data_IF_766639106190
#
_entry.id   IF_766639106190
#
_cell.length_a   1.000
_cell.length_b   1.000
_cell.length_c   1.000
_cell.angle_alpha   90.00
_cell.angle_beta   90.00
_cell.angle_gamma   90.00
#
_symmetry.space_group_name_H-M   'P 1'
#
loop_
_entity.id
_entity.type
_entity.pdbx_description
1 polymer ?
#
# COMPACT_ATOMS: atom_id res chain seq x y z
N UNK A 1 9.13 -10.82 -4.78
CA UNK A 1 9.90 -9.89 -4.09
C UNK A 1 10.34 -10.56 -2.47
N UNK A 2 11.31 -9.63 -2.27
CA UNK A 2 11.90 -10.56 -1.28
C UNK A 2 12.18 -9.69 -0.02
N UNK A 3 11.51 -10.46 1.42
CA UNK A 3 11.01 -9.40 2.13
C UNK A 3 11.55 -10.18 3.39
N UNK A 4 12.16 -9.17 5.04
CA UNK A 4 12.33 -9.77 6.42
C UNK A 4 11.40 -10.00 6.91
N UNK A 5 10.50 -9.79 6.68
CA UNK A 5 9.07 -10.16 7.63
C UNK A 5 8.33 -11.68 7.85
N UNK A 6 7.45 -11.55 8.94
CA UNK A 6 6.89 -13.28 8.87
C UNK A 6 5.95 -13.28 7.96
N UNK A 7 6.20 -14.30 7.17
CA UNK A 7 5.23 -14.85 6.16
C UNK A 7 4.27 -15.38 6.40
N UNK A 8 3.04 -14.65 5.95
CA UNK A 8 1.73 -15.45 6.52
C UNK A 8 1.33 -16.79 6.18
N UNK A 9 1.26 -17.53 7.31
CA UNK A 9 0.69 -18.95 6.93
C UNK A 9 -0.90 -19.34 6.03
N UNK A 10 -0.30 -19.66 5.33
CA UNK A 10 -1.92 -20.35 4.23
C UNK A 10 -2.74 -20.88 4.73
N UNK A 11 -3.80 -20.75 4.96
CA UNK A 11 -4.63 -21.96 5.90
C UNK A 11 -6.22 -22.06 4.78
N UNK A 12 -6.81 -23.05 4.73
CA UNK A 12 -8.39 -23.24 4.08
C UNK A 12 -9.32 -22.42 5.00
N UNK A 13 -9.62 -21.00 4.75
CA UNK A 13 -11.00 -20.43 5.07
C UNK A 13 -12.23 -21.22 4.32
N UNK A 14 -13.39 -20.44 5.01
CA UNK A 14 -14.43 -20.97 4.67
C UNK A 14 -15.72 -19.71 5.49
N UNK A 15 -16.73 -19.59 4.74
CA UNK A 15 -17.42 -18.44 5.42
C UNK A 15 -18.28 -19.01 5.90
N UNK A 16 -18.97 -18.51 7.44
CA UNK A 16 -20.11 -19.04 7.83
C UNK A 16 -21.37 -19.17 7.48
N UNK A 17 -21.79 -18.68 6.45
CA UNK A 17 -22.45 -19.08 5.49
C UNK A 17 -22.70 -19.86 4.55
N UNK A 18 -21.48 -20.75 4.66
CA UNK A 18 -21.13 -21.80 3.59
C UNK A 18 -22.12 -22.98 4.38
N UNK A 19 -22.21 -22.97 6.05
CA UNK A 19 -23.06 -23.71 7.12
C UNK A 19 -24.19 -23.01 7.43
N UNK A 20 -24.26 -21.98 7.52
CA UNK A 20 -25.85 -21.80 7.62
C UNK A 20 -26.12 -20.22 6.64
N UNK A 21 -27.18 -20.22 6.19
CA UNK A 21 -27.83 -19.50 5.13
C UNK A 21 -28.36 -18.59 6.04
N UNK A 22 -28.37 -18.46 6.91
CA UNK A 22 -29.42 -17.59 7.88
C UNK A 22 -28.76 -16.63 8.86
N UNK A 23 -26.61 -16.78 8.57
CA UNK A 23 -26.26 -15.73 9.69
C UNK A 23 -26.30 -14.97 8.66
N UNK A 24 -26.22 -13.47 9.33
CA UNK A 24 -25.63 -12.55 9.06
C UNK A 24 -24.54 -11.98 10.47
N UNK A 25 -24.35 -10.73 9.82
CA UNK A 25 -23.36 -9.75 10.70
C UNK A 25 -23.94 -9.71 12.72
N UNK A 26 -25.57 -9.47 12.48
CA UNK A 26 -26.25 -9.04 13.30
C UNK A 26 -26.23 -10.15 14.47
N UNK A 27 -26.70 -11.34 13.63
CA UNK A 27 -26.76 -12.43 14.42
C UNK A 27 -25.51 -12.60 14.93
N UNK A 28 -23.89 -12.57 13.99
CA UNK A 28 -22.44 -13.15 15.23
C UNK A 28 -22.59 -12.55 16.10
N UNK A 29 -22.35 -10.52 15.56
CA UNK A 29 -22.16 -9.82 17.18
C UNK A 29 -23.47 -10.38 18.20
N UNK A 30 -24.65 -10.23 18.06
CA UNK A 30 -25.48 -10.70 19.09
C UNK A 30 -25.10 -12.22 20.08
N UNK A 31 -24.71 -13.30 18.98
CA UNK A 31 -24.00 -14.26 19.92
C UNK A 31 -23.10 -14.50 20.04
N UNK A 32 -21.80 -12.99 20.28
CA UNK A 32 -20.79 -13.35 20.91
C UNK A 32 -21.16 -12.62 22.00
N UNK A 33 -21.93 -11.11 21.66
CA UNK A 33 -22.27 -11.08 23.15
C UNK A 33 -22.88 -11.80 24.40
N UNK A 34 -23.82 -12.29 23.89
CA UNK A 34 -24.51 -13.27 24.47
C UNK A 34 -23.33 -14.29 25.30
N UNK A 35 -22.51 -14.54 24.38
CA UNK A 35 -21.34 -15.58 25.20
C UNK A 35 -20.64 -15.18 26.62
N UNK A 36 -20.20 -13.55 25.80
CA UNK A 36 -19.47 -12.77 26.59
C UNK A 36 -19.71 -12.41 28.23
N UNK A 37 -21.52 -12.20 27.91
CA UNK A 37 -22.15 -11.84 29.20
C UNK A 37 -22.53 -13.34 30.22
N UNK A 38 -22.54 -14.43 29.37
CA UNK A 38 -22.61 -15.65 30.15
C UNK A 38 -21.19 -15.91 30.86
N UNK A 39 -19.96 -15.64 30.47
CA UNK A 39 -18.43 -15.87 30.73
C UNK A 39 -18.46 -14.47 31.61
N UNK A 40 -18.43 -13.38 32.17
CA UNK A 40 -18.05 -12.19 32.99
C UNK A 40 -19.09 -11.87 33.36
N UNK A 41 -20.39 -11.91 33.22
CA UNK A 41 -21.50 -11.15 33.80
C UNK A 41 -22.76 -11.97 34.46
N UNK A 42 -22.27 -13.20 34.38
CA UNK A 42 -23.19 -13.81 34.75
C UNK A 42 -24.71 -14.47 34.23
N UNK A 43 -24.67 -14.16 32.56
CA UNK A 43 -25.70 -13.95 31.57
C UNK A 43 -26.84 -13.08 31.91
N UNK A 44 -25.99 -12.01 32.53
CA UNK A 44 -27.20 -10.73 32.89
C UNK A 44 -26.69 -9.68 31.25
N UNK A 45 -28.26 -9.40 30.78
CA UNK A 45 -28.02 -8.54 29.54
C UNK A 45 -27.31 -7.46 30.08
N UNK A 46 -26.53 -7.35 28.63
CA UNK A 46 -25.61 -5.95 28.53
C UNK A 46 -25.92 -5.46 26.86
N UNK A 47 -25.81 -4.24 27.66
CA UNK A 47 -26.82 -2.86 26.91
C UNK A 47 -25.36 -2.46 25.84
N UNK A 48 -24.86 -2.61 24.72
CA UNK A 48 -23.63 -2.41 23.93
C UNK A 48 -23.70 -0.77 24.09
N UNK A 49 -22.40 0.05 23.84
CA UNK A 49 -22.81 1.23 23.39
C UNK A 49 -22.09 1.41 22.13
N UNK A 50 -23.42 2.16 21.52
CA UNK A 50 -22.99 2.33 19.94
C UNK A 50 -21.99 3.74 19.38
N UNK A 51 -20.97 3.05 19.03
CA UNK A 51 -20.43 3.91 18.15
C UNK A 51 -20.03 4.14 16.79
N UNK A 52 -20.58 5.35 16.53
CA UNK A 52 -20.95 6.10 14.62
C UNK A 52 -20.06 6.98 14.37
N UNK A 53 -20.47 7.50 13.46
CA UNK A 53 -19.69 9.31 12.73
C UNK A 53 -20.31 9.88 13.65
N UNK A 54 -21.51 9.44 13.77
CA UNK A 54 -21.98 11.03 14.92
C UNK A 54 -21.64 11.12 15.84
N UNK A 55 -21.63 10.06 16.79
CA UNK A 55 -20.99 10.02 18.11
C UNK A 55 -19.69 9.99 18.12
N UNK A 56 -18.75 10.07 16.74
CA UNK A 56 -17.60 9.84 16.71
C UNK A 56 -16.80 11.61 17.37
N UNK A 57 -17.70 12.85 17.38
CA UNK A 57 -17.63 13.81 18.49
C UNK A 57 -17.70 13.64 19.47
N UNK A 58 -18.21 12.66 20.28
CA UNK A 58 -18.25 12.58 21.57
C UNK A 58 -16.89 11.75 22.15
N UNK A 59 -16.05 10.99 20.95
CA UNK A 59 -15.17 10.62 21.63
C UNK A 59 -13.98 10.98 22.72
N UNK A 60 -13.35 10.63 23.06
CA UNK A 60 -12.12 11.11 23.65
C UNK A 60 -11.17 11.64 22.98
N UNK A 61 -10.35 12.88 22.98
CA UNK A 61 -9.60 13.74 22.14
C UNK A 61 -8.31 12.66 21.34
N UNK A 62 -7.94 11.88 22.61
CA UNK A 62 -7.21 10.47 22.44
C UNK A 62 -7.47 9.54 21.20
N UNK A 63 -8.69 9.37 21.48
CA UNK A 63 -8.87 8.49 20.70
C UNK A 63 -9.32 9.33 18.98
N UNK A 64 -9.81 10.29 18.72
CA UNK A 64 -9.20 11.21 17.76
C UNK A 64 -7.95 11.43 17.11
N UNK A 65 -7.10 11.75 18.07
CA UNK A 65 -6.08 11.58 17.65
C UNK A 65 -5.17 10.43 17.13
N UNK A 66 -5.51 9.32 17.99
CA UNK A 66 -5.22 7.96 17.31
C UNK A 66 -5.68 7.06 16.14
N UNK A 67 -7.10 7.84 15.74
CA UNK A 67 -7.70 7.83 14.55
C UNK A 67 -6.99 8.56 13.43
N UNK A 68 -6.67 9.28 13.50
CA UNK A 68 -5.89 9.96 12.60
C UNK A 68 -4.28 9.66 12.33
N UNK A 69 -3.57 9.42 13.47
CA UNK A 69 -2.16 8.42 13.43
C UNK A 69 -2.43 7.58 12.82
N UNK A 70 -3.51 6.43 12.59
CA UNK A 70 -3.78 4.98 12.58
C UNK A 70 -3.56 5.29 10.61
N UNK A 71 -4.07 6.58 10.04
CA UNK A 71 -4.64 7.03 9.16
C UNK A 71 -2.93 7.45 7.93
N UNK A 72 -2.41 7.46 8.56
CA UNK A 72 -1.09 7.92 8.26
C UNK A 72 0.10 6.72 7.67
N UNK A 73 1.14 7.52 6.63
CA UNK A 73 1.93 6.91 6.16
C UNK A 73 2.76 6.13 6.90
N UNK A 74 3.10 6.32 7.83
CA UNK A 74 4.22 6.10 8.92
C UNK A 74 3.44 5.32 10.27
N UNK A 75 2.24 5.29 10.31
CA UNK A 75 1.64 3.75 10.94
C UNK A 75 1.55 2.77 9.57
N UNK A 76 0.62 3.33 8.68
CA UNK A 76 0.17 1.83 7.90
C UNK A 76 1.42 1.28 7.03
N UNK A 77 2.52 1.98 6.40
CA UNK A 77 3.62 1.15 5.72
C UNK A 77 4.87 1.83 6.29
N UNK A 78 5.18 2.66 7.57
CA UNK A 78 6.29 2.87 8.17
C UNK A 78 6.66 1.61 9.00
N UNK A 79 6.08 0.70 9.46
CA UNK A 79 6.38 -0.63 9.95
C UNK A 79 7.03 -1.75 8.89
N UNK A 80 6.97 -1.20 7.79
CA UNK A 80 6.98 -2.42 6.13
C UNK A 80 7.98 -2.85 6.34
N UNK A 81 8.90 -3.93 6.95
CA UNK A 81 10.54 -3.98 6.74
C UNK A 81 11.04 -3.87 5.99
N UNK A 82 12.02 -3.92 5.31
CA UNK A 82 13.07 -3.87 4.18
C UNK A 82 12.35 -4.86 3.58
N UNK A 83 12.16 -4.90 1.70
CA UNK A 83 12.36 -5.53 0.96
C UNK A 83 12.90 -5.08 -0.57
N UNK A 84 13.08 -6.33 -1.13
CA UNK A 84 13.55 -5.67 -2.30
C UNK A 84 12.24 -6.18 -3.52
N UNK A 85 11.82 -5.36 -4.06
CA UNK A 85 11.05 -5.86 -5.44
C UNK A 85 11.95 -5.64 -7.00
N UNK A 86 11.95 -7.05 -7.53
CA UNK A 86 12.33 -7.05 -9.14
C UNK A 86 11.35 -7.49 -9.67
N UNK A 87 10.86 -6.10 -11.07
CA UNK A 87 10.02 -6.29 -12.12
C UNK A 87 10.65 -5.71 -13.11
N UNK A 88 9.67 -6.13 -14.27
CA UNK A 88 11.02 -6.33 -15.93
C UNK A 88 8.97 -6.37 -16.53
N UNK A 89 9.01 -5.58 -17.72
CA UNK A 89 8.15 -5.13 -18.79
C UNK A 89 9.00 -4.82 -19.99
N UNK A 90 8.22 -5.86 -20.72
CA UNK A 90 8.50 -5.64 -22.15
C UNK A 90 7.42 -4.63 -23.08
N UNK A 91 7.66 -3.30 -23.34
CA UNK A 91 7.43 -2.37 -23.73
C UNK A 91 7.74 -2.60 -25.59
N UNK A 92 6.88 -2.12 -26.32
CA UNK A 92 7.06 -2.18 -27.78
C UNK A 92 8.26 -1.74 -28.42
N UNK A 93 9.25 -0.42 -27.63
CA UNK A 93 10.23 0.10 -27.78
C UNK A 93 11.54 -0.41 -27.19
N UNK A 94 11.15 -1.84 -26.63
CA UNK A 94 12.11 -2.10 -25.94
C UNK A 94 11.97 -2.95 -24.27
N UNK A 95 12.12 -4.01 -23.44
CA UNK A 95 12.58 -4.35 -22.24
C UNK A 95 12.94 -3.58 -21.53
N UNK A 96 12.23 -3.02 -19.81
CA UNK A 96 12.65 -2.31 -18.82
C UNK A 96 12.77 -3.34 -17.97
N UNK A 97 13.71 -3.43 -17.45
CA UNK A 97 14.10 -4.23 -15.40
C UNK A 97 14.29 -3.23 -14.86
N UNK A 98 13.11 -3.20 -13.72
CA UNK A 98 13.12 -2.44 -12.26
C UNK A 98 13.52 -3.16 -11.09
N UNK A 99 14.78 -2.32 -10.37
CA UNK A 99 14.85 -3.19 -9.19
C UNK A 99 14.89 -2.19 -8.19
N UNK A 100 14.04 -2.34 -7.17
CA UNK A 100 13.26 -1.55 -6.36
C UNK A 100 13.83 -1.55 -4.61
N UNK A 101 14.21 -1.43 -4.01
CA UNK A 101 14.89 -1.30 -2.82
C UNK A 101 13.83 -0.14 -1.55
N UNK A 102 13.02 -1.03 -0.91
CA UNK A 102 12.31 0.11 -0.08
C UNK A 102 12.26 -0.60 1.60
N UNK A 103 12.23 0.70 2.38
CA UNK A 103 12.29 0.26 3.70
C UNK A 103 11.34 1.19 4.09
N UNK A 104 10.46 0.80 4.95
CA UNK A 104 9.28 2.05 5.79
C UNK A 104 8.41 2.12 4.86
N UNK A 105 8.26 1.72 3.94
CA UNK A 105 7.64 2.43 2.85
C UNK A 105 7.90 2.91 1.88
N UNK A 106 9.54 3.83 2.52
CA UNK A 106 10.20 4.92 1.20
C UNK A 106 11.03 3.50 0.41
N UNK A 107 11.36 4.30 -0.99
CA UNK A 107 11.88 3.91 -1.89
C UNK A 107 13.55 4.12 -1.28
N UNK A 108 14.61 3.36 -1.22
CA UNK A 108 15.76 3.71 -0.29
C UNK A 108 16.76 3.45 -2.05
N UNK A 109 16.57 2.75 -2.63
CA UNK A 109 17.39 2.07 -4.04
C UNK A 109 16.63 1.56 -4.79
N UNK A 110 17.17 2.70 -6.02
CA UNK A 110 16.56 2.12 -7.74
C UNK A 110 17.33 1.80 -8.54
N UNK A 111 17.25 0.73 -9.31
CA UNK A 111 17.73 0.29 -10.74
C UNK A 111 16.92 0.07 -11.36
N UNK A 112 17.13 0.86 -12.62
CA UNK A 112 16.01 0.55 -13.86
C UNK A 112 17.06 0.25 -14.72
N UNK A 113 16.92 -0.70 -15.66
CA UNK A 113 17.47 -1.21 -16.95
C UNK A 113 17.25 -0.91 -18.49
N UNK A 114 17.21 -1.14 -19.19
CA UNK A 114 16.53 -1.46 -20.53
C UNK A 114 17.23 -1.95 -21.61
N UNK A 115 17.03 -2.40 -22.40
CA UNK A 115 17.42 -2.91 -23.88
C UNK A 115 17.42 -2.14 -25.06
N UNK A 116 16.95 -1.19 -24.81
CA UNK A 116 17.16 0.06 -25.59
C UNK A 116 17.64 0.91 -25.13
N UNK A 117 19.32 1.19 -25.85
CA UNK A 117 20.56 2.51 -25.37
C UNK A 117 20.10 3.74 -25.57
N UNK A 118 18.99 4.06 -26.16
CA UNK A 118 18.74 5.49 -26.29
C UNK A 118 18.37 6.00 -25.12
N UNK A 119 16.92 5.24 -24.94
CA UNK A 119 16.50 4.98 -23.41
C UNK A 119 17.05 4.84 -22.27
N UNK A 120 18.40 4.76 -22.75
CA UNK A 120 18.71 4.73 -21.17
C UNK A 120 19.44 5.56 -20.21
N UNK A 121 19.47 6.72 -20.87
CA UNK A 121 19.34 8.30 -19.64
C UNK A 121 17.99 8.48 -18.92
N UNK A 122 17.05 8.28 -19.91
CA UNK A 122 15.83 7.88 -19.23
C UNK A 122 15.40 7.23 -18.28
N UNK A 123 15.50 6.38 -18.93
CA UNK A 123 15.53 5.47 -16.83
C UNK A 123 16.31 5.58 -16.37
N UNK A 124 17.62 5.79 -16.01
CA UNK A 124 19.01 5.88 -15.44
C UNK A 124 17.97 7.47 -14.56
N UNK A 125 17.86 8.83 -15.08
CA UNK A 125 17.26 9.84 -14.36
C UNK A 125 16.03 9.26 -13.47
N UNK A 126 14.96 8.39 -14.07
CA UNK A 126 13.70 7.96 -13.50
C UNK A 126 13.97 7.58 -12.27
N UNK A 127 14.83 6.70 -12.31
CA UNK A 127 15.82 5.73 -10.73
C UNK A 127 16.31 6.67 -9.74
N UNK A 128 16.70 7.91 -10.52
CA UNK A 128 17.17 8.28 -9.69
C UNK A 128 16.16 9.77 -8.73
N UNK A 129 15.36 9.56 -9.99
CA UNK A 129 14.07 11.05 -8.92
C UNK A 129 13.02 10.02 -8.12
N UNK A 130 13.07 8.64 -8.35
CA UNK A 130 12.37 7.52 -7.57
C UNK A 130 13.27 7.47 -6.17
N UNK A 131 13.81 7.71 -6.12
CA UNK A 131 14.67 7.47 -4.70
C UNK A 131 14.12 8.48 -3.74
N UNK A 132 14.00 7.98 -2.49
CA UNK A 132 13.13 8.41 -1.20
C UNK A 132 11.85 8.93 -1.33
N UNK A 133 11.11 9.12 -2.63
CA UNK A 133 9.73 8.72 -2.71
C UNK A 133 8.89 7.35 -1.71
N UNK A 134 7.90 7.53 -1.45
CA UNK A 134 7.17 6.40 -1.16
C UNK A 134 6.43 5.60 -2.05
N UNK A 135 6.98 4.35 -1.77
CA UNK A 135 6.62 3.46 -2.42
C UNK A 135 5.28 3.17 -2.53
N UNK A 136 4.36 4.25 -3.26
CA UNK A 136 2.93 3.88 -3.47
C UNK A 136 2.97 4.73 -5.13
N UNK A 137 1.43 4.54 -5.92
CA UNK A 137 1.12 5.30 -6.66
C UNK A 137 0.77 5.64 -7.35
N UNK A 138 0.84 6.98 -5.86
CA UNK A 138 1.17 8.88 -5.89
C UNK A 138 1.87 9.18 -6.19
N UNK A 139 2.95 9.09 -5.28
CA UNK A 139 4.64 9.34 -5.63
C UNK A 139 5.49 9.00 -6.56
N UNK A 140 4.82 8.45 -7.53
CA UNK A 140 5.48 8.07 -8.65
C UNK A 140 4.80 9.17 -9.74
N UNK A 141 4.07 9.86 -9.70
CA UNK A 141 3.67 11.47 -10.44
C UNK A 141 4.59 12.19 -10.31
N UNK A 142 5.14 12.35 -8.92
CA UNK A 142 5.93 13.42 -8.73
C UNK A 142 7.59 13.24 -8.99
N UNK A 143 7.49 12.07 -10.02
CA UNK A 143 8.90 11.47 -10.51
C UNK A 143 8.84 12.65 -11.70
N UNK A 144 8.08 12.87 -12.58
CA UNK A 144 7.48 14.06 -13.73
C UNK A 144 7.78 15.58 -13.31
N UNK A 145 7.27 15.54 -12.00
CA UNK A 145 8.15 17.07 -11.79
C UNK A 145 9.24 17.28 -11.20
N UNK A 146 9.87 16.34 -10.58
CA UNK A 146 11.39 16.32 -10.64
C UNK A 146 12.16 16.45 -11.66
N UNK A 147 11.77 15.53 -12.87
CA UNK A 147 12.46 15.25 -14.27
C UNK A 147 12.25 16.78 -14.46
N UNK A 148 11.12 17.26 -14.87
CA UNK A 148 11.20 18.69 -15.59
C UNK A 148 11.56 19.39 -15.16
N UNK A 149 11.64 19.51 -13.33
CA UNK A 149 12.60 20.92 -12.54
C UNK A 149 14.28 20.49 -12.78
N UNK A 150 14.97 19.67 -13.48
CA UNK A 150 16.37 19.13 -13.07
C UNK A 150 16.85 18.89 -14.42
N UNK A 151 15.70 18.57 -15.54
CA UNK A 151 16.38 18.23 -16.61
C UNK A 151 14.98 18.14 -17.73
N UNK A 152 14.92 19.10 -18.15
CA UNK A 152 13.22 19.73 -18.80
C UNK A 152 13.49 19.08 -20.42
N UNK A 153 14.69 19.17 -20.85
CA UNK A 153 15.30 18.98 -22.49
C UNK A 153 15.24 17.08 -22.54
N UNK A 154 14.85 16.46 -21.12
CA UNK A 154 14.79 15.07 -21.47
C UNK A 154 13.76 14.38 -21.89
N UNK A 155 12.59 15.20 -21.05
CA UNK A 155 11.09 15.42 -21.56
C UNK A 155 10.78 15.37 -23.07
N UNK A 156 11.44 16.27 -23.09
CA UNK A 156 11.20 17.09 -24.48
C UNK A 156 11.56 15.70 -25.89
N UNK A 157 12.31 14.99 -25.70
CA UNK A 157 13.57 14.22 -26.48
C UNK A 157 12.31 12.72 -25.80
N UNK A 158 12.49 12.42 -24.52
CA UNK A 158 12.20 10.91 -24.75
C UNK A 158 10.39 11.24 -23.10
N UNK A 159 9.90 12.35 -23.51
CA UNK A 159 8.81 12.20 -22.64
C UNK A 159 7.54 10.99 -22.61
N UNK A 160 7.39 10.59 -23.88
CA UNK A 160 6.38 9.17 -24.75
C UNK A 160 7.02 8.08 -23.60
N UNK A 161 8.45 7.53 -23.79
CA UNK A 161 9.01 6.55 -22.45
C UNK A 161 8.91 6.67 -21.59
N UNK A 162 8.83 7.94 -21.02
CA UNK A 162 9.08 8.24 -19.48
C UNK A 162 7.51 7.92 -19.04
N UNK A 163 6.43 8.57 -19.97
CA UNK A 163 5.16 8.67 -19.30
C UNK A 163 4.76 6.83 -19.52
N UNK A 164 5.46 5.77 -20.44
CA UNK A 164 4.74 4.71 -20.44
C UNK A 164 5.36 3.90 -19.60
N UNK A 165 6.55 4.00 -19.06
CA UNK A 165 7.16 3.49 -17.66
C UNK A 165 6.10 3.89 -16.71
N UNK A 166 6.57 5.32 -16.42
CA UNK A 166 5.54 5.79 -15.22
C UNK A 166 4.04 5.20 -15.21
N UNK A 167 3.31 5.22 -16.47
CA UNK A 167 2.29 3.99 -16.14
C UNK A 167 2.23 2.99 -15.78
N UNK A 168 3.38 2.32 -16.42
CA UNK A 168 3.57 0.53 -15.87
C UNK A 168 4.34 0.72 -14.21
N UNK A 169 5.12 1.11 -13.69
CA UNK A 169 5.11 1.74 -12.20
C UNK A 169 4.26 1.72 -11.83
N UNK A 170 3.09 2.66 -12.24
CA UNK A 170 2.20 2.89 -11.21
C UNK A 170 1.48 1.09 -11.23
N UNK A 171 1.03 0.88 -12.22
CA UNK A 171 0.33 -0.67 -12.29
C UNK A 171 0.83 -1.69 -11.34
N UNK A 172 2.43 -1.66 -11.15
CA UNK A 172 3.28 -2.84 -10.29
C UNK A 172 3.55 -2.28 -8.95
N UNK A 173 3.52 -1.01 -8.63
CA UNK A 173 4.22 -0.56 -7.38
C UNK A 173 3.17 0.22 -7.08
N UNK A 174 2.53 -0.32 -5.60
CA UNK A 174 1.58 -0.33 -4.66
C UNK A 174 1.84 -0.58 -3.42
N UNK A 175 1.33 0.05 -2.33
CA UNK A 175 0.93 -0.88 -1.13
C UNK A 175 -0.01 -0.41 -0.70
#
# INVERSE_FOLDING_TARGET
MVSKGVESVRSKVANLRDYSYTIDHQFFCEAVLEQFANEYNDGREIQPTIIDDASARDLPLRAVQVRDELRTWDWIYGQTPEFENKIEHEFMWGRVTARIKAEQGIITDVTLTTTRPEAATAVTVMAVALKGCKYDHGSVDEVIVKIRAEMPALLDREGGTISDVIAWLKEVVGM
#
